data_IF_821037105817
#
_entry.id   IF_821037105817
#
_cell.length_a   1.000
_cell.length_b   1.000
_cell.length_c   1.000
_cell.angle_alpha   90.00
_cell.angle_beta   90.00
_cell.angle_gamma   90.00
#
_symmetry.space_group_name_H-M   'P 1'
#
loop_
_entity.id
_entity.type
_entity.pdbx_description
1 polymer ?
#
# COMPACT_ATOMS: atom_id res chain seq x y z
N UNK A 1 11.85 3.88 37.14
CA UNK A 1 11.09 2.77 36.59
C UNK A 1 11.09 2.64 34.99
N UNK A 2 11.84 2.50 33.98
CA UNK A 2 12.21 3.02 32.61
C UNK A 2 11.01 2.86 31.74
N UNK A 3 10.89 3.66 30.45
CA UNK A 3 9.58 3.61 29.37
C UNK A 3 10.73 2.70 29.02
N UNK A 4 10.23 1.22 28.82
CA UNK A 4 11.39 0.94 27.86
C UNK A 4 10.96 0.87 25.76
N UNK A 5 12.31 0.90 25.42
CA UNK A 5 11.60 0.97 24.16
C UNK A 5 11.70 -0.41 23.34
N UNK A 6 10.12 -0.99 23.52
CA UNK A 6 10.04 -2.06 22.99
C UNK A 6 9.70 -1.96 21.61
N UNK A 7 10.68 -2.77 20.71
CA UNK A 7 10.09 -2.98 19.52
C UNK A 7 8.45 -3.76 18.89
N UNK A 8 8.27 -3.14 17.96
CA UNK A 8 6.64 -3.03 18.10
C UNK A 8 6.18 -4.16 17.08
N UNK A 9 6.21 -5.39 17.99
CA UNK A 9 5.72 -6.29 17.31
C UNK A 9 3.86 -6.18 16.95
N UNK A 10 3.55 -6.65 15.95
CA UNK A 10 1.77 -6.52 15.67
C UNK A 10 1.61 -6.87 16.99
N UNK A 11 0.66 -6.23 17.62
CA UNK A 11 -0.56 -7.02 19.05
C UNK A 11 -1.33 -8.00 18.70
N UNK A 12 -1.54 -8.73 19.05
CA UNK A 12 -2.65 -9.83 18.45
C UNK A 12 -3.13 -10.64 19.92
N UNK A 13 -4.18 -9.60 19.92
CA UNK A 13 -5.04 -10.32 21.06
C UNK A 13 -6.07 -11.40 21.20
N UNK A 14 -5.19 -12.38 20.70
CA UNK A 14 -6.63 -13.94 20.78
C UNK A 14 -6.88 -14.24 22.01
N UNK A 15 -6.53 -13.72 22.90
CA UNK A 15 -6.80 -14.77 24.56
C UNK A 15 -8.14 -14.76 24.77
N UNK A 16 -8.94 -14.08 24.82
CA UNK A 16 -10.07 -14.10 25.32
C UNK A 16 -10.90 -14.49 24.79
N UNK A 17 -11.11 -14.38 23.54
CA UNK A 17 -12.04 -14.96 22.23
C UNK A 17 -11.79 -15.23 20.88
N UNK A 18 -10.75 -16.50 20.32
CA UNK A 18 -10.35 -16.47 19.17
C UNK A 18 -11.43 -15.84 17.79
N UNK A 19 -12.52 -16.06 18.47
CA UNK A 19 -13.53 -15.43 17.06
C UNK A 19 -12.98 -13.79 17.15
N UNK A 20 -12.51 -13.28 18.25
CA UNK A 20 -12.38 -11.81 17.96
C UNK A 20 -11.31 -11.48 18.00
N UNK A 21 -10.45 -11.96 17.57
CA UNK A 21 -8.96 -11.74 17.20
C UNK A 21 -8.42 -11.05 15.94
N UNK A 22 -7.78 -9.94 17.38
CA UNK A 22 -7.33 -8.41 16.05
C UNK A 22 -6.09 -8.41 16.09
N UNK A 23 -5.21 -8.13 14.68
CA UNK A 23 -3.93 -7.62 14.54
C UNK A 23 -3.83 -6.09 14.57
N UNK A 24 -3.43 -5.18 15.37
CA UNK A 24 -2.96 -4.17 14.92
C UNK A 24 -1.18 -3.97 14.01
N UNK A 25 -1.79 -3.31 13.34
CA UNK A 25 -0.21 -2.77 12.42
C UNK A 25 0.01 -0.91 11.96
N UNK A 26 0.87 -0.71 11.62
CA UNK A 26 1.69 0.78 11.49
C UNK A 26 0.97 0.96 9.71
N UNK A 27 0.63 2.31 9.91
CA UNK A 27 0.26 2.53 8.85
C UNK A 27 1.71 1.95 7.62
N UNK A 28 1.40 1.98 6.73
CA UNK A 28 2.32 1.63 5.68
C UNK A 28 2.98 3.18 4.77
N UNK A 29 3.66 2.90 4.79
CA UNK A 29 4.99 4.51 4.20
C UNK A 29 5.75 4.09 2.92
N UNK A 30 5.51 4.99 1.81
CA UNK A 30 5.11 4.97 0.17
C UNK A 30 6.58 5.53 0.22
N UNK A 31 8.06 5.02 -0.44
CA UNK A 31 9.09 5.95 -0.34
C UNK A 31 9.62 6.36 -1.84
N UNK A 32 9.07 5.33 -2.52
CA UNK A 32 9.28 5.16 -3.95
C UNK A 32 8.85 4.04 -4.83
N UNK A 33 8.68 5.00 -6.24
CA UNK A 33 7.62 3.83 -7.30
C UNK A 33 8.71 4.29 -8.77
N UNK A 34 9.05 2.85 -9.18
CA UNK A 34 9.52 2.84 -10.00
C UNK A 34 8.71 1.63 -11.41
N UNK A 35 8.31 1.70 -12.48
CA UNK A 35 8.95 3.40 -13.41
C UNK A 35 8.07 4.02 -13.20
N UNK A 36 8.47 5.81 -12.83
CA UNK A 36 7.15 6.96 -12.78
C UNK A 36 6.67 7.36 -14.04
N UNK A 37 6.78 6.61 -15.04
CA UNK A 37 5.99 7.31 -16.31
C UNK A 37 5.24 5.93 -16.72
N UNK A 38 4.47 5.56 -18.16
CA UNK A 38 4.05 4.57 -19.09
C UNK A 38 3.32 5.39 -19.75
N UNK A 39 2.83 4.51 -20.77
CA UNK A 39 2.06 4.31 -21.79
C UNK A 39 0.25 4.66 -21.37
N UNK A 40 -0.67 5.51 -21.90
CA UNK A 40 -2.13 5.92 -21.12
C UNK A 40 -2.70 4.11 -22.05
N UNK A 41 -2.12 3.47 -22.58
CA UNK A 41 -2.94 2.39 -23.06
C UNK A 41 -3.24 1.24 -21.46
N UNK A 42 -1.98 1.58 -20.81
CA UNK A 42 -1.82 1.30 -19.25
C UNK A 42 -1.15 -0.25 -19.10
N UNK A 43 -1.25 -0.87 -18.09
CA UNK A 43 -0.09 -2.39 -17.67
C UNK A 43 1.19 -2.13 -17.91
N UNK A 44 1.63 -0.69 -17.57
CA UNK A 44 2.62 -0.58 -16.91
C UNK A 44 2.69 -1.48 -15.71
N UNK A 45 3.65 -2.23 -15.49
CA UNK A 45 3.69 -2.96 -14.04
C UNK A 45 4.65 -1.79 -13.31
N UNK A 46 4.25 -1.14 -11.59
CA UNK A 46 5.00 -0.55 -11.24
C UNK A 46 5.54 -1.13 -9.90
N UNK A 47 6.44 -1.06 -9.60
CA UNK A 47 7.01 -1.70 -8.49
C UNK A 47 7.11 -0.25 -7.14
N UNK A 48 6.44 -0.24 -6.11
CA UNK A 48 6.58 0.60 -4.80
C UNK A 48 7.18 0.01 -3.45
N UNK A 49 8.50 0.63 -3.41
CA UNK A 49 9.09 0.28 -2.11
C UNK A 49 8.46 1.82 -0.96
N UNK A 50 8.69 0.83 -0.08
CA UNK A 50 8.50 1.23 1.21
C UNK A 50 8.29 0.58 2.24
N UNK A 51 7.28 0.55 3.50
CA UNK A 51 7.66 -0.24 4.74
C UNK A 51 6.09 -0.51 5.30
N UNK A 52 6.53 -1.27 6.02
CA UNK A 52 4.67 -1.49 6.76
C UNK A 52 3.89 -2.33 6.20
N UNK A 53 4.41 -2.95 4.43
CA UNK A 53 2.93 -3.41 3.83
C UNK A 53 2.88 -4.77 4.47
N UNK A 54 1.89 -5.28 4.78
CA UNK A 54 1.32 -6.55 4.79
C UNK A 54 0.31 -7.37 3.67
N UNK A 55 0.43 -8.51 4.25
CA UNK A 55 -0.60 -9.39 2.91
C UNK A 55 -2.19 -9.29 3.73
N UNK A 56 -2.58 -8.38 2.69
CA UNK A 56 -4.26 -8.29 2.58
C UNK A 56 -4.95 -8.47 1.06
N UNK A 57 -5.67 -9.29 1.05
CA UNK A 57 -6.81 -9.30 -0.19
C UNK A 57 -7.49 -7.37 -0.66
N UNK A 58 -7.71 -7.02 0.39
CA UNK A 58 -8.25 -5.60 0.22
C UNK A 58 -7.22 -4.19 -0.03
N UNK A 59 -5.95 -4.85 -0.40
CA UNK A 59 -5.08 -3.27 -0.53
C UNK A 59 -4.93 -3.38 -2.13
N UNK A 60 -5.31 -1.87 -2.59
CA UNK A 60 -5.17 -1.26 -3.47
C UNK A 60 -4.19 -0.43 -4.18
N UNK A 61 -4.13 -0.12 -5.41
CA UNK A 61 -3.14 1.25 -5.63
C UNK A 61 -4.47 1.86 -6.41
N UNK A 62 -4.18 3.27 -6.18
CA UNK A 62 -5.57 4.09 -7.12
C UNK A 62 -4.48 5.26 -7.82
N UNK A 63 -4.56 5.39 -8.83
CA UNK A 63 -3.93 6.23 -9.95
C UNK A 63 -5.38 7.17 -10.26
N UNK A 64 -4.97 8.47 -9.65
CA UNK A 64 -6.06 9.88 -9.44
C UNK A 64 -7.41 9.15 -8.82
N UNK A 65 -8.22 8.70 -9.63
CA UNK A 65 -9.41 8.42 -8.70
C UNK A 65 -9.83 6.55 -9.32
N UNK A 66 -8.68 6.16 -10.49
CA UNK A 66 -9.00 5.13 -10.92
C UNK A 66 -8.31 3.83 -9.93
N UNK A 67 -9.03 2.67 -8.94
CA UNK A 67 -8.59 1.43 -8.30
C UNK A 67 -7.80 0.46 -9.32
N UNK A 68 -6.83 0.09 -8.68
CA UNK A 68 -6.73 -1.41 -9.16
C UNK A 68 -6.35 -2.10 -7.82
N UNK A 69 -6.04 -3.53 -8.14
CA UNK A 69 -5.70 -4.41 -6.89
C UNK A 69 -4.27 -3.98 -6.60
N UNK A 70 -3.18 -4.52 -5.75
CA UNK A 70 -2.35 -4.42 -5.32
C UNK A 70 -1.64 -5.85 -4.94
N UNK A 71 -0.17 -6.15 -5.74
CA UNK A 71 0.14 -7.40 -4.71
C UNK A 71 1.23 -7.11 -4.22
N UNK A 72 0.79 -8.14 -2.89
CA UNK A 72 1.90 -8.04 -1.89
C UNK A 72 2.76 -8.73 -2.73
N UNK A 73 4.32 -8.28 -2.25
CA UNK A 73 5.66 -8.98 -2.78
C UNK A 73 6.15 -9.52 -1.27
N UNK A 74 6.08 -8.17 -0.63
CA UNK A 74 6.58 -8.18 0.88
C UNK A 74 6.15 -7.02 2.21
N UNK A 75 6.98 -7.16 3.23
CA UNK A 75 6.62 -5.91 4.05
C UNK A 75 7.13 -4.27 3.53
N UNK A 76 8.39 -4.16 2.48
CA UNK A 76 9.15 -3.30 1.96
C UNK A 76 8.78 -2.97 0.50
N UNK A 77 7.91 -4.04 -0.30
CA UNK A 77 7.70 -3.77 -1.65
C UNK A 77 6.46 -4.43 -1.70
N UNK A 78 5.87 -3.83 -2.58
CA UNK A 78 4.34 -4.28 -3.41
C UNK A 78 4.32 -3.83 -4.67
N UNK A 79 3.41 -4.24 -5.72
CA UNK A 79 3.64 -3.90 -7.12
C UNK A 79 2.16 -3.91 -7.75
N UNK A 80 1.76 -2.89 -8.40
CA UNK A 80 0.31 -2.60 -9.29
C UNK A 80 0.74 -2.06 -10.92
N UNK A 81 -0.40 -2.61 -11.43
CA UNK A 81 -0.85 -2.29 -12.65
C UNK A 81 -1.24 -1.23 -13.34
N UNK A 82 -0.35 -0.36 -13.87
CA UNK A 82 -1.18 0.94 -14.30
C UNK A 82 -2.16 0.66 -15.07
N UNK A 83 -3.96 0.93 -15.08
CA UNK A 83 -4.75 0.59 -15.96
C UNK A 83 -4.47 1.67 -16.85
N UNK A 84 -5.36 1.60 -18.06
CA UNK A 84 -6.05 2.46 -19.09
C UNK A 84 -6.33 3.83 -18.74
N UNK A 85 -5.86 5.12 -18.91
CA UNK A 85 -5.87 6.33 -18.57
C UNK A 85 -5.58 7.55 -19.90
N UNK A 86 -5.87 8.68 -19.87
CA UNK A 86 -5.72 9.41 -20.13
C UNK A 86 -4.32 9.77 -20.36
N UNK A 87 -3.83 10.94 -21.26
CA UNK A 87 -2.10 10.82 -20.90
C UNK A 87 -2.17 12.23 -20.13
N UNK A 88 -1.87 11.75 -18.58
CA UNK A 88 -1.42 12.92 -17.53
C UNK A 88 -0.61 12.44 -16.79
N UNK A 89 -0.43 13.53 -15.68
CA UNK A 89 0.38 13.08 -14.55
C UNK A 89 -0.76 13.22 -13.50
N UNK A 90 -1.25 11.81 -12.64
CA UNK A 90 -1.85 11.99 -11.29
C UNK A 90 -1.01 10.99 -10.14
N UNK A 91 -1.75 11.75 -9.05
CA UNK A 91 -1.07 11.06 -7.69
C UNK A 91 -1.66 9.65 -7.87
N UNK A 92 -0.55 8.61 -7.23
CA UNK A 92 -0.72 7.41 -6.53
C UNK A 92 -0.72 7.18 -5.30
N UNK A 93 -1.50 6.64 -4.74
CA UNK A 93 -2.20 6.12 -3.64
C UNK A 93 -1.46 4.67 -3.57
N UNK A 94 -1.75 4.16 -2.21
CA UNK A 94 -2.36 3.17 -2.09
C UNK A 94 -3.27 3.20 -0.74
N UNK A 95 -4.11 2.10 -0.64
CA UNK A 95 -4.82 1.68 -0.01
C UNK A 95 -4.44 0.14 1.15
N UNK A 96 -4.40 0.38 2.27
CA UNK A 96 -4.37 -1.22 2.84
C UNK A 96 -5.71 -2.44 3.49
N UNK A 97 -6.92 -1.31 3.39
CA UNK A 97 -8.10 -1.65 3.41
C UNK A 97 -9.48 -1.24 2.62
N UNK A 98 -8.98 -1.14 1.49
CA UNK A 98 -9.65 -0.33 0.25
C UNK A 98 -10.43 0.76 0.10
N UNK A 99 -10.59 1.34 1.69
CA UNK A 99 -11.76 2.55 1.67
C UNK A 99 -10.57 3.74 1.95
N UNK A 100 -9.80 3.50 2.71
CA UNK A 100 -8.90 4.99 3.18
C UNK A 100 -7.48 4.71 2.67
N UNK A 101 -6.77 5.70 1.81
CA UNK A 101 -5.82 5.91 1.39
C UNK A 101 -4.62 6.86 2.10
N UNK A 102 -3.62 5.78 1.65
CA UNK A 102 -2.22 6.82 3.05
C UNK A 102 -2.33 8.31 1.84
N UNK A 103 -2.22 9.20 3.02
CA UNK A 103 -1.74 10.56 2.95
C UNK A 103 -0.67 10.66 1.81
N UNK A 104 0.60 10.20 2.07
CA UNK A 104 1.45 10.32 0.91
C UNK A 104 1.49 9.67 -0.39
N UNK A 105 1.45 10.66 -1.38
CA UNK A 105 1.38 10.06 -2.96
C UNK A 105 2.89 10.18 -3.38
N UNK A 106 3.02 9.62 -4.37
CA UNK A 106 3.77 9.62 -5.70
C UNK A 106 3.01 10.08 -7.09
N UNK A 107 3.77 10.61 -7.98
CA UNK A 107 3.82 11.01 -9.45
C UNK A 107 3.68 9.69 -9.96
N UNK A 108 2.83 9.68 -10.78
CA UNK A 108 3.16 8.67 -12.58
C UNK A 108 2.00 9.41 -13.50
N UNK A 109 3.51 9.21 -14.56
CA UNK A 109 2.71 10.08 -15.74
C UNK A 109 2.38 9.06 -16.60
N UNK A 110 1.11 8.92 -17.32
CA UNK A 110 0.74 8.14 -18.24
C UNK A 110 1.00 8.92 -19.52
#
# INVERSE_FOLDING_TARGET
MALDGSTYTPQQDCSIAPALCFKFFQDPVMQKTFPTSGPAQGGTRIDITGSGFFNTSQSLCRFGTTKVALVFLNSTNVMCFAPSHVAQVVDLYISANGFDFLVQTLKFEF
#
